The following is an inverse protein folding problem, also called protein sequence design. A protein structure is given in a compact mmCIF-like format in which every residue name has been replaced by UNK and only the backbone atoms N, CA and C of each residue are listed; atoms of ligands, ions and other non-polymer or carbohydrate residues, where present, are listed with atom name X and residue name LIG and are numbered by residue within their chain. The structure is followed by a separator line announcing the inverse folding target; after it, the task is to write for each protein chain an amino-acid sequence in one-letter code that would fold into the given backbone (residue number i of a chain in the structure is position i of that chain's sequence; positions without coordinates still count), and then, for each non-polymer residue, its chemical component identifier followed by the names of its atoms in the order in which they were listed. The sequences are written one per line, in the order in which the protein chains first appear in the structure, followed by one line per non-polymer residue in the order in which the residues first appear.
data_IF_322259963201
#
_entry.id   IF_322259963201
#
_cell.length_a   1.000
_cell.length_b   1.000
_cell.length_c   1.000
_cell.angle_alpha   90.00
_cell.angle_beta   90.00
_cell.angle_gamma   90.00
#
_symmetry.space_group_name_H-M   'P 1'
#
loop_
_entity.id
_entity.type
_entity.pdbx_description
1 polymer ?
#
# COMPACT_ATOMS: atom_id res chain seq x y z
N UNK A 1 -0.02 -3.45 21.83
CA UNK A 1 0.83 -4.23 22.40
C UNK A 1 2.20 -4.19 22.09
N UNK A 2 3.20 -4.91 22.86
CA UNK A 2 4.89 -4.63 23.04
C UNK A 2 5.77 -5.44 21.95
N UNK A 3 6.94 -4.64 21.63
CA UNK A 3 7.31 -5.00 20.31
C UNK A 3 7.70 -6.54 20.93
N UNK A 4 8.71 -7.22 21.95
CA UNK A 4 8.66 -8.46 21.88
C UNK A 4 7.34 -9.16 21.91
N UNK A 5 6.04 -8.68 22.04
CA UNK A 5 4.79 -9.44 21.29
C UNK A 5 4.47 -9.91 20.06
N UNK A 6 5.42 -8.89 19.50
CA UNK A 6 5.29 -9.34 17.87
C UNK A 6 5.79 -10.54 17.20
N UNK A 7 5.12 -11.68 17.00
CA UNK A 7 5.78 -12.65 16.12
C UNK A 7 5.59 -12.23 14.07
N UNK A 8 6.90 -12.62 13.79
CA UNK A 8 7.08 -12.62 12.41
C UNK A 8 6.12 -13.89 11.89
N UNK A 9 5.62 -13.45 10.56
CA UNK A 9 4.86 -14.66 10.06
C UNK A 9 3.33 -14.69 10.61
N UNK A 10 2.60 -13.46 11.68
CA UNK A 10 1.82 -13.73 12.71
C UNK A 10 1.08 -12.10 11.42
N UNK A 11 -0.01 -12.51 11.29
CA UNK A 11 -1.24 -11.45 11.01
C UNK A 11 -1.64 -10.68 12.07
N UNK A 12 -1.97 -8.92 12.35
CA UNK A 12 -2.07 -8.27 13.31
C UNK A 12 -3.25 -7.67 12.48
N UNK A 13 -4.20 -6.97 13.06
CA UNK A 13 -4.89 -5.91 13.09
C UNK A 13 -4.37 -4.25 13.12
N UNK A 14 -3.79 -3.37 12.51
CA UNK A 14 -3.52 -2.06 12.69
C UNK A 14 -4.43 -1.53 12.87
N UNK A 15 -4.56 -0.71 13.85
CA UNK A 15 -5.21 0.37 13.94
C UNK A 15 -4.69 1.72 13.83
N UNK A 16 -4.75 2.59 13.03
CA UNK A 16 -4.02 3.78 13.20
C UNK A 16 -4.61 4.53 14.18
N UNK A 17 -3.56 5.09 15.33
CA UNK A 17 -3.95 5.75 15.90
C UNK A 17 -4.02 7.50 15.37
N UNK A 18 -4.71 8.00 15.36
CA UNK A 18 -4.70 9.68 14.62
C UNK A 18 -3.85 10.23 15.33
N UNK A 19 -2.29 10.13 15.48
CA UNK A 19 -2.00 10.99 16.05
C UNK A 19 -1.06 12.85 14.79
N UNK A 20 -1.45 13.77 14.79
CA UNK A 20 -1.40 14.64 14.15
C UNK A 20 -0.07 14.97 13.59
N UNK A 21 0.85 14.09 13.19
CA UNK A 21 2.33 14.39 12.65
C UNK A 21 2.44 13.10 11.55
N UNK A 22 3.18 14.28 10.75
CA UNK A 22 4.08 13.35 9.31
C UNK A 22 3.61 12.18 8.57
N UNK A 23 2.81 11.25 9.07
CA UNK A 23 2.78 10.58 8.32
C UNK A 23 1.16 9.60 7.84
N UNK A 24 0.47 10.57 7.71
CA UNK A 24 -1.17 10.56 7.62
C UNK A 24 -0.94 10.01 6.11
N UNK A 25 -0.05 11.08 5.26
CA UNK A 25 -0.20 10.50 3.63
C UNK A 25 0.38 8.81 3.56
N UNK A 26 0.55 8.24 4.38
CA UNK A 26 1.15 6.86 3.66
C UNK A 26 0.26 6.17 4.12
N UNK A 27 -1.20 6.07 5.06
CA UNK A 27 -2.14 5.35 5.42
C UNK A 27 -3.10 6.37 4.39
N UNK A 28 -3.15 6.94 3.45
CA UNK A 28 -4.10 7.42 2.65
C UNK A 28 -5.69 5.80 2.09
N UNK A 29 -5.46 4.67 3.36
CA UNK A 29 -5.73 3.34 3.13
C UNK A 29 -7.16 3.93 4.02
N UNK A 30 -7.51 2.70 4.20
CA UNK A 30 -8.75 2.22 5.74
C UNK A 30 -8.32 2.70 6.91
N UNK A 31 -9.46 2.90 7.63
CA UNK A 31 -9.23 2.79 9.55
C UNK A 31 -8.74 1.50 10.39
N UNK A 32 -8.43 0.79 9.21
CA UNK A 32 -7.98 -0.97 10.24
C UNK A 32 -7.77 -1.01 8.97
N UNK A 33 -6.68 -2.04 9.07
CA UNK A 33 -6.38 -3.06 8.07
C UNK A 33 -5.40 -4.37 8.64
N UNK A 34 -5.23 -5.51 8.34
CA UNK A 34 -4.47 -6.42 8.50
C UNK A 34 -3.28 -6.76 8.07
N UNK A 35 -2.26 -6.57 8.63
CA UNK A 35 -0.68 -6.59 8.48
C UNK A 35 -0.09 -8.14 8.43
N UNK A 36 0.53 -8.80 7.76
CA UNK A 36 1.28 -9.98 8.55
C UNK A 36 2.69 -9.60 8.47
N UNK A 37 2.87 -9.64 9.70
CA UNK A 37 4.60 -8.79 10.13
C UNK A 37 5.60 -10.40 9.09
N UNK A 38 6.82 -9.73 8.50
CA UNK A 38 7.80 -9.98 8.02
C UNK A 38 9.15 -9.41 8.65
N UNK A 39 9.40 -8.37 9.26
CA UNK A 39 10.48 -8.29 9.99
C UNK A 39 10.15 -7.16 11.39
N UNK A 40 10.88 -7.23 12.17
CA UNK A 40 10.84 -6.38 13.43
C UNK A 40 12.59 -5.58 13.65
N UNK A 41 12.28 -5.12 14.59
CA UNK A 41 13.49 -4.14 14.78
C UNK A 41 13.70 -3.11 14.54
N UNK A 42 12.17 -2.50 13.87
CA UNK A 42 12.72 -1.57 13.09
C UNK A 42 11.90 -0.55 13.93
N UNK A 43 12.42 0.66 13.81
CA UNK A 43 12.08 2.05 14.23
C UNK A 43 11.60 2.87 13.20
N UNK A 44 10.47 4.25 13.64
CA UNK A 44 9.21 4.98 13.00
C UNK A 44 9.79 6.04 13.40
N UNK A 45 11.03 7.01 13.24
CA UNK A 45 11.79 7.53 14.02
C UNK A 45 12.32 7.19 15.23
N UNK A 46 11.49 7.46 16.62
CA UNK A 46 12.25 7.18 17.40
C UNK A 46 11.03 5.94 18.24
N UNK A 47 10.30 5.43 17.20
CA UNK A 47 8.90 4.43 18.00
C UNK A 47 8.94 2.96 17.12
N UNK A 48 9.46 2.50 18.23
CA UNK A 48 9.34 0.71 17.88
C UNK A 48 8.47 0.57 16.65
N UNK A 49 8.84 -0.45 15.81
CA UNK A 49 8.21 -0.08 14.49
C UNK A 49 8.11 -1.82 14.58
N UNK A 50 7.46 -2.15 13.29
CA UNK A 50 7.39 -3.18 12.44
C UNK A 50 7.24 -3.35 11.06
N UNK A 51 7.99 -4.33 9.86
CA UNK A 51 7.43 -4.19 8.77
C UNK A 51 6.58 -5.46 8.78
N UNK A 52 5.82 -5.72 7.47
CA UNK A 52 4.42 -6.47 7.42
C UNK A 52 3.80 -6.20 5.95
N UNK A 53 3.46 -7.15 5.40
CA UNK A 53 2.28 -7.13 3.77
C UNK A 53 1.25 -7.04 4.46
N UNK A 54 0.24 -5.76 4.09
CA UNK A 54 -0.46 -5.31 3.57
C UNK A 54 -1.14 -6.00 2.28
N UNK A 55 -2.64 -6.82 2.56
CA UNK A 55 -3.21 -6.36 1.47
C UNK A 55 -4.40 -5.71 0.90
N UNK A 56 -4.17 -4.78 -0.24
CA UNK A 56 -5.46 -4.12 -0.86
C UNK A 56 -5.72 -4.10 -2.07
N UNK A 57 -6.83 -4.38 -2.07
CA UNK A 57 -7.79 -3.50 -3.44
C UNK A 57 -7.21 -2.53 -4.12
N UNK A 58 -6.44 -3.05 -5.36
CA UNK A 58 -6.21 -1.60 -5.88
C UNK A 58 -6.99 -2.00 -7.19
N UNK A 59 -7.66 -1.03 -7.76
CA UNK A 59 -8.19 -0.34 -8.85
C UNK A 59 -7.17 -0.41 -10.31
N UNK A 60 -6.23 0.69 -9.59
CA UNK A 60 -5.60 1.77 -10.55
C UNK A 60 -4.66 0.90 -11.22
N UNK A 61 -4.21 1.05 -12.70
CA UNK A 61 -3.36 0.46 -12.98
C UNK A 61 -1.90 1.50 -14.09
N UNK A 62 -0.64 1.06 -13.80
CA UNK A 62 0.09 1.62 -14.67
C UNK A 62 0.87 0.58 -15.94
N UNK A 63 0.71 1.85 -17.29
CA UNK A 63 0.93 0.39 -18.03
C UNK A 63 1.99 1.26 -19.11
N UNK A 64 3.13 0.85 -19.60
CA UNK A 64 3.59 2.22 -20.37
C UNK A 64 2.99 2.55 -21.81
N UNK A 65 3.40 3.49 -21.53
CA UNK A 65 2.81 4.13 -23.32
C UNK A 65 3.64 3.79 -24.57
N UNK A 66 3.20 2.90 -25.38
CA UNK A 66 4.15 2.90 -26.06
C UNK A 66 4.73 3.82 -27.54
N UNK A 67 6.16 3.79 -27.80
CA UNK A 67 6.61 5.28 -28.72
C UNK A 67 5.98 5.65 -29.81
N UNK A 68 5.24 4.48 -30.27
CA UNK A 68 4.78 5.21 -31.52
C UNK A 68 3.43 5.32 -31.14
N UNK A 69 2.43 5.33 -30.52
CA UNK A 69 1.28 5.65 -29.56
C UNK A 69 1.81 7.34 -28.69
N UNK A 70 2.70 7.46 -28.17
CA UNK A 70 3.29 8.43 -27.82
C UNK A 70 3.55 9.67 -28.93
N UNK A 71 3.83 8.95 -29.82
CA UNK A 71 4.45 10.04 -31.14
C UNK A 71 2.77 10.43 -31.56
N UNK A 72 1.98 9.40 -31.77
CA UNK A 72 0.61 9.76 -32.41
C UNK A 72 0.02 10.50 -31.50
N UNK A 73 -0.07 10.84 -30.82
CA UNK A 73 -0.29 11.80 -29.26
C UNK A 73 0.74 13.23 -29.28
N UNK A 74 1.49 13.13 -30.20
CA UNK A 74 2.25 14.59 -30.52
C UNK A 74 2.98 14.85 -28.86
N UNK A 75 3.00 13.82 -28.24
CA UNK A 75 3.98 13.86 -27.05
C UNK A 75 6.14 13.60 -27.76
N UNK A 76 6.68 14.48 -26.89
CA UNK A 76 8.01 14.64 -27.04
C UNK A 76 8.82 13.04 -27.17
N UNK A 77 9.73 12.97 -28.02
CA UNK A 77 10.38 11.84 -28.14
C UNK A 77 11.25 11.51 -27.36
N UNK A 78 12.02 10.20 -26.92
CA UNK A 78 12.76 10.53 -26.00
C UNK A 78 13.00 9.91 -24.52
N UNK A 79 11.21 10.46 -24.40
CA UNK A 79 10.41 10.19 -22.75
C UNK A 79 10.17 9.09 -22.51
N UNK A 80 10.01 8.37 -21.83
CA UNK A 80 9.15 7.18 -21.43
C UNK A 80 7.77 7.99 -20.63
N UNK A 81 7.04 7.25 -21.05
CA UNK A 81 5.45 7.76 -20.60
C UNK A 81 5.11 6.73 -19.54
N UNK A 82 3.68 6.76 -18.59
CA UNK A 82 3.10 6.01 -18.64
C UNK A 82 1.42 6.45 -18.13
N UNK A 83 0.77 5.63 -18.49
CA UNK A 83 -0.63 5.82 -18.37
C UNK A 83 -1.13 4.92 -17.41
N UNK A 84 -1.33 6.12 -16.43
CA UNK A 84 -2.21 5.91 -15.36
C UNK A 84 -3.49 6.33 -15.70
N UNK A 85 -4.74 4.98 -14.56
CA UNK A 85 -5.76 4.89 -14.83
C UNK A 85 -6.74 3.79 -13.96
N UNK A 86 -7.69 3.62 -13.99
CA UNK A 86 -8.62 2.44 -13.70
C UNK A 86 -9.10 1.04 -14.41
N UNK A 87 -8.39 -0.02 -14.33
CA UNK A 87 -9.26 -1.24 -15.32
C UNK A 87 -10.81 -0.91 -14.58
N UNK A 88 -11.53 -1.16 -15.62
CA UNK A 88 -13.33 -1.57 -15.82
C UNK A 88 -12.88 -2.71 -16.38
N UNK A 89 -14.12 -3.53 -16.03
CA UNK A 89 -14.82 -4.65 -17.09
C UNK A 89 -15.64 -3.94 -18.35
N UNK A 90 -14.94 -4.30 -19.27
CA UNK A 90 -16.43 -3.37 -20.11
C UNK A 90 -17.37 -3.93 -20.70
N UNK A 91 -17.99 -5.00 -20.29
CA UNK A 91 -19.22 -5.74 -20.90
C UNK A 91 -19.87 -5.08 -19.43
N UNK A 92 -19.52 -5.02 -17.86
CA UNK A 92 -20.81 -4.60 -17.19
C UNK A 92 -20.10 -3.00 -16.43
N UNK A 93 -18.72 -2.36 -16.69
CA UNK A 93 -18.84 -1.28 -16.59
C UNK A 93 -18.15 -1.43 -15.00
N UNK A 94 -18.28 -2.49 -14.35
CA UNK A 94 -17.71 -2.42 -12.93
C UNK A 94 -16.15 -2.54 -12.73
N UNK A 95 -15.70 -1.43 -11.76
CA UNK A 95 -14.24 -1.75 -11.59
C UNK A 95 -13.98 -2.82 -11.05
N UNK A 96 -12.77 -3.44 -11.99
CA UNK A 96 -12.22 -4.29 -11.18
C UNK A 96 -10.74 -4.49 -10.53
N UNK A 97 -11.39 -5.19 -9.26
CA UNK A 97 -10.49 -5.20 -7.84
C UNK A 97 -9.05 -6.12 -8.24
N UNK A 98 -8.63 -5.25 -8.24
CA UNK A 98 -6.95 -6.23 -7.79
C UNK A 98 -6.00 -6.30 -6.23
N UNK A 99 -6.37 -7.43 -6.00
CA UNK A 99 -5.40 -7.59 -4.35
C UNK A 99 -4.15 -7.12 -5.08
N UNK A 100 -3.58 -6.66 -4.32
CA UNK A 100 -1.89 -6.41 -4.02
C UNK A 100 -1.40 -6.42 -2.75
N UNK A 101 -0.22 -6.73 -3.11
CA UNK A 101 0.25 -7.06 -1.52
C UNK A 101 1.91 -5.71 -1.67
N UNK A 102 1.64 -5.17 -0.69
CA UNK A 102 2.46 -3.93 -0.34
C UNK A 102 3.15 -4.05 1.00
N UNK A 103 4.15 -3.57 1.32
CA UNK A 103 5.03 -3.43 2.56
C UNK A 103 4.90 -1.97 2.98
N UNK A 104 4.55 -2.47 4.21
CA UNK A 104 4.36 -1.12 5.04
C UNK A 104 4.86 -0.99 6.43
N UNK A 105 5.83 0.05 7.22
CA UNK A 105 5.94 -0.15 8.52
C UNK A 105 5.00 0.55 9.18
N UNK A 106 4.43 0.19 10.78
CA UNK A 106 3.85 0.55 11.33
C UNK A 106 4.36 0.38 12.61
N UNK A 107 4.19 1.51 13.69
CA UNK A 107 4.10 1.81 15.00
C UNK A 107 3.15 -0.01 15.85
N UNK A 108 4.14 -0.25 16.37
CA UNK A 108 3.86 -1.74 17.43
C UNK A 108 2.77 -1.39 17.82
N UNK A 109 2.96 0.20 18.41
CA UNK A 109 1.37 0.61 19.43
C UNK A 109 0.26 0.28 18.75
N UNK A 110 0.04 0.21 17.02
CA UNK A 110 -1.28 0.59 16.72
C UNK A 110 -1.34 -1.34 16.28
N UNK A 111 -0.19 -2.21 16.53
CA UNK A 111 -0.96 -3.67 16.51
C UNK A 111 -1.73 -4.15 17.61
N UNK A 112 -2.86 -5.08 17.18
CA UNK A 112 -3.59 -5.47 18.40
C UNK A 112 -3.27 -6.77 17.49
N UNK A 113 -3.57 -7.91 18.17
CA UNK A 113 -4.17 -9.19 17.94
C UNK A 113 -5.46 -9.59 17.27
N UNK A 114 -5.25 -10.23 16.20
CA UNK A 114 -6.68 -11.20 15.10
C UNK A 114 -6.86 -12.18 15.99
N UNK A 115 -8.47 -11.82 16.65
CA UNK A 115 -9.52 -13.25 17.26
C UNK A 115 -9.41 -14.12 16.58
#
# INVERSE_FOLDING_TARGET
MRAHEVQIGATYLVRPQHDHGTLAWLFSGPDEFELTVTGDGETLGEVPAVVGLRVIDRHNVSLPLPPEQAQRMGLPPGVDYLVQGVLVDAASGALVSRPTMESVTVPVSWLSPVA
#
